data_IF_350291941455
#
_entry.id   IF_350291941455
#
_cell.length_a   1.000
_cell.length_b   1.000
_cell.length_c   1.000
_cell.angle_alpha   90.00
_cell.angle_beta   90.00
_cell.angle_gamma   90.00
#
_symmetry.space_group_name_H-M   'P 1'
#
loop_
_entity.id
_entity.type
_entity.pdbx_description
1 polymer ?
#
# COMPACT_ATOMS: atom_id res chain seq x y z
N UNK A 1 28.51 -22.00 5.63
CA UNK A 1 27.47 -20.72 5.10
C UNK A 1 28.09 -20.05 6.71
N UNK A 2 28.30 -18.86 6.36
CA UNK A 2 29.35 -17.76 7.28
C UNK A 2 28.12 -17.27 8.38
N UNK A 3 27.90 -17.41 9.56
CA UNK A 3 26.54 -17.09 10.62
C UNK A 3 27.05 -15.31 10.55
N UNK A 4 28.03 -14.89 10.60
CA UNK A 4 28.53 -13.73 11.57
C UNK A 4 28.35 -12.51 11.46
N UNK A 5 27.21 -11.99 10.85
CA UNK A 5 26.47 -10.82 10.58
C UNK A 5 25.27 -10.73 10.56
N UNK A 6 24.48 -11.01 11.87
CA UNK A 6 23.46 -11.52 12.52
C UNK A 6 23.54 -10.13 13.86
N UNK A 7 24.07 -9.07 13.35
CA UNK A 7 23.78 -8.13 14.50
C UNK A 7 21.95 -8.34 14.63
N UNK A 8 21.78 -8.73 15.65
CA UNK A 8 20.34 -8.31 16.25
C UNK A 8 20.32 -7.50 17.02
N UNK A 9 19.61 -6.15 16.01
CA UNK A 9 19.16 -5.08 16.68
C UNK A 9 18.12 -5.16 17.75
N UNK A 10 18.90 -5.70 19.11
CA UNK A 10 17.34 -6.00 20.18
C UNK A 10 17.63 -4.72 20.97
N UNK A 11 18.86 -3.45 20.85
CA UNK A 11 19.26 -2.66 21.88
C UNK A 11 19.53 -1.42 21.89
N UNK A 12 18.81 -0.73 20.30
CA UNK A 12 18.90 0.20 19.76
C UNK A 12 17.48 0.62 19.30
N UNK A 13 16.90 1.72 19.98
CA UNK A 13 15.02 2.06 19.80
C UNK A 13 15.47 2.73 18.22
N UNK A 14 15.87 2.18 17.31
CA UNK A 14 15.41 2.93 15.72
C UNK A 14 14.03 2.96 15.86
N UNK A 15 13.39 4.57 15.66
CA UNK A 15 12.41 4.80 15.42
C UNK A 15 12.12 4.65 13.62
N UNK A 16 11.24 4.72 13.23
CA UNK A 16 11.13 4.66 12.00
C UNK A 16 11.32 6.01 11.28
N UNK A 17 10.65 6.63 12.20
CA UNK A 17 11.10 8.06 11.89
C UNK A 17 12.50 8.49 11.19
N UNK A 18 14.06 7.72 12.04
CA UNK A 18 14.80 7.64 11.25
C UNK A 18 15.49 6.88 9.69
N UNK A 19 14.76 6.39 9.35
CA UNK A 19 15.08 5.36 8.16
C UNK A 19 14.52 6.71 7.51
N UNK A 20 15.80 6.48 6.30
CA UNK A 20 16.12 7.87 5.19
C UNK A 20 15.99 6.70 3.57
N UNK A 21 16.47 5.73 3.83
CA UNK A 21 16.30 5.38 2.22
C UNK A 21 16.08 3.59 3.32
N UNK A 22 15.07 2.32 2.53
CA UNK A 22 14.96 1.51 2.65
C UNK A 22 14.93 0.56 1.22
N UNK A 23 16.01 -0.36 1.42
CA UNK A 23 15.67 -1.74 0.14
C UNK A 23 15.06 -2.92 0.58
N UNK A 24 14.46 -3.38 -0.31
CA UNK A 24 13.96 -5.20 0.17
C UNK A 24 14.70 -5.39 -1.55
N UNK A 25 14.91 -6.99 -0.73
CA UNK A 25 15.71 -7.58 -1.65
C UNK A 25 14.93 -8.74 -2.33
N UNK A 26 14.60 -9.61 -3.32
CA UNK A 26 14.06 -10.60 -3.92
C UNK A 26 15.10 -11.73 -3.26
N UNK A 27 14.01 -12.39 -2.48
CA UNK A 27 14.36 -13.65 -1.90
C UNK A 27 14.74 -13.52 -0.17
N UNK A 28 14.64 -12.27 0.17
CA UNK A 28 15.10 -11.92 1.52
C UNK A 28 13.43 -11.61 2.10
N UNK A 29 13.32 -11.76 3.50
CA UNK A 29 11.97 -11.31 4.54
C UNK A 29 12.69 -10.46 5.61
N UNK A 30 13.89 -9.87 5.57
CA UNK A 30 14.10 -9.03 6.47
C UNK A 30 14.58 -7.36 5.74
N UNK A 31 14.22 -6.46 6.68
CA UNK A 31 14.29 -5.16 5.67
C UNK A 31 15.61 -4.46 6.04
N UNK A 32 16.25 -4.10 4.79
CA UNK A 32 17.70 -3.30 4.69
C UNK A 32 17.36 -2.04 4.72
N UNK A 33 18.02 -1.14 5.99
CA UNK A 33 17.70 0.15 6.08
C UNK A 33 18.94 1.05 6.18
N UNK A 34 19.68 2.33 5.81
CA UNK A 34 20.04 3.17 6.28
C UNK A 34 19.86 5.09 7.01
N UNK A 35 20.23 5.47 8.23
CA UNK A 35 20.08 6.59 8.36
C UNK A 35 20.32 7.68 7.75
N UNK A 36 21.23 7.07 6.68
CA UNK A 36 21.81 8.90 5.70
C UNK A 36 21.47 8.42 4.20
N UNK A 37 21.47 9.52 3.23
CA UNK A 37 21.83 9.09 1.90
C UNK A 37 23.12 8.99 1.52
N UNK A 38 24.43 8.80 2.05
CA UNK A 38 25.47 8.56 1.73
C UNK A 38 25.62 7.42 1.40
N UNK A 39 26.78 7.13 0.18
CA UNK A 39 26.94 6.43 -0.45
C UNK A 39 27.76 5.28 0.33
N UNK A 40 28.85 5.29 1.11
CA UNK A 40 29.37 4.69 2.46
C UNK A 40 28.69 4.02 2.93
N UNK A 41 27.40 4.61 3.83
CA UNK A 41 27.00 4.28 4.82
C UNK A 41 26.47 2.69 4.46
N UNK A 42 26.60 1.71 5.23
CA UNK A 42 25.86 0.47 5.35
C UNK A 42 24.76 0.79 5.64
N UNK A 43 23.81 -0.60 5.31
CA UNK A 43 22.70 -1.05 5.25
C UNK A 43 22.55 -2.02 6.29
N UNK A 44 22.14 -1.36 7.09
CA UNK A 44 21.29 -2.00 8.69
C UNK A 44 20.32 -3.37 8.52
N UNK A 45 20.27 -4.03 8.76
CA UNK A 45 19.57 -5.59 8.79
C UNK A 45 18.13 -5.67 9.71
N UNK A 46 16.87 -5.37 9.71
CA UNK A 46 16.61 -5.28 10.53
C UNK A 46 14.95 -6.31 10.24
N UNK A 47 14.96 -7.63 11.34
CA UNK A 47 13.66 -8.68 11.31
C UNK A 47 12.24 -7.91 11.60
N UNK A 48 11.71 -7.11 10.96
CA UNK A 48 10.42 -6.39 11.36
C UNK A 48 9.26 -7.00 11.09
N UNK A 49 9.57 -8.85 10.94
CA UNK A 49 8.02 -9.64 10.87
C UNK A 49 8.55 -10.62 12.39
N UNK A 50 7.49 -9.57 13.29
CA UNK A 50 7.12 -10.32 14.65
C UNK A 50 6.77 -11.55 14.18
N UNK A 51 7.37 -12.77 14.99
CA UNK A 51 6.91 -14.33 14.55
C UNK A 51 5.85 -14.07 15.23
N UNK A 52 4.98 -13.85 15.96
CA UNK A 52 3.37 -13.25 16.46
C UNK A 52 3.45 -11.70 16.01
N UNK A 53 2.34 -11.45 15.65
CA UNK A 53 1.92 -10.08 15.13
C UNK A 53 0.96 -10.23 15.64
N UNK A 54 0.27 -9.70 17.10
CA UNK A 54 -0.61 -9.73 18.05
C UNK A 54 -1.37 -8.57 16.77
N UNK A 55 -2.06 -8.99 16.22
CA UNK A 55 -3.36 -8.28 15.76
C UNK A 55 -5.00 -8.90 16.22
N UNK A 56 -4.55 -8.35 17.31
CA UNK A 56 -6.04 -8.25 18.37
C UNK A 56 -7.15 -8.05 17.36
N UNK A 57 -6.80 -6.88 16.67
CA UNK A 57 -8.73 -6.51 15.50
C UNK A 57 -7.69 -6.44 14.28
N UNK A 58 -8.71 -7.26 13.41
CA UNK A 58 -8.59 -7.34 12.02
C UNK A 58 -9.68 -6.44 11.22
N UNK A 59 -9.48 -4.92 11.15
CA UNK A 59 -10.59 -4.84 10.34
C UNK A 59 -11.66 -5.49 9.46
N UNK A 60 -12.68 -4.93 10.09
CA UNK A 60 -13.64 -6.00 9.10
C UNK A 60 -13.39 -5.70 7.48
N UNK A 61 -13.68 -6.99 6.64
CA UNK A 61 -13.71 -6.59 4.99
C UNK A 61 -15.17 -5.81 4.89
N UNK A 62 -14.32 -5.15 3.85
CA UNK A 62 -15.43 -3.67 3.20
C UNK A 62 -16.43 -4.65 2.89
N UNK A 63 -17.99 -4.54 3.34
CA UNK A 63 -19.40 -5.53 2.94
C UNK A 63 -19.61 -4.98 1.77
N UNK A 64 -19.91 -3.89 1.50
CA UNK A 64 -20.51 -3.21 0.19
C UNK A 64 -18.82 -2.73 -0.76
N UNK A 65 -19.40 -3.01 -2.01
CA UNK A 65 -18.34 -2.45 -3.64
C UNK A 65 -18.32 -0.84 -3.43
N UNK A 66 -16.97 -0.37 -2.81
CA UNK A 66 -17.27 1.00 -2.74
C UNK A 66 -17.81 2.40 -4.25
N UNK A 67 -17.92 1.67 -5.14
CA UNK A 67 -18.49 2.39 -6.15
C UNK A 67 -18.10 3.48 -6.72
N UNK A 68 -18.84 4.49 -7.38
CA UNK A 68 -18.78 5.84 -7.57
C UNK A 68 -20.02 6.53 -7.54
N UNK A 69 -19.99 7.73 -7.20
CA UNK A 69 -21.37 8.35 -7.65
C UNK A 69 -22.14 8.39 -8.61
N UNK A 70 -23.57 8.82 -8.47
CA UNK A 70 -23.94 8.32 -10.01
C UNK A 70 -24.12 9.40 -10.97
N UNK A 71 -23.79 10.60 -10.39
CA UNK A 71 -23.30 11.94 -11.24
C UNK A 71 -21.67 11.67 -11.89
N UNK A 72 -20.93 11.00 -11.66
CA UNK A 72 -19.74 10.80 -12.13
C UNK A 72 -20.40 9.08 -13.70
N UNK A 73 -20.77 8.49 -12.64
CA UNK A 73 -21.07 7.21 -13.76
C UNK A 73 -21.70 7.68 -14.91
N UNK A 74 -22.57 8.67 -14.72
CA UNK A 74 -23.42 9.12 -15.44
C UNK A 74 -22.82 10.29 -16.80
N UNK A 75 -21.48 10.82 -16.15
CA UNK A 75 -20.40 11.43 -16.80
C UNK A 75 -19.70 10.43 -17.78
N UNK A 76 -19.04 10.01 -16.90
CA UNK A 76 -18.02 8.29 -17.97
C UNK A 76 -19.09 8.04 -18.87
N UNK A 77 -20.50 7.39 -18.59
CA UNK A 77 -20.79 6.85 -19.79
C UNK A 77 -21.28 7.36 -20.75
N UNK A 78 -21.44 8.91 -20.45
CA UNK A 78 -21.64 10.08 -21.75
C UNK A 78 -20.30 10.74 -22.57
N UNK A 79 -19.82 10.41 -21.41
CA UNK A 79 -18.04 11.33 -22.66
C UNK A 79 -17.05 10.44 -22.88
N UNK A 80 -17.00 9.27 -21.89
CA UNK A 80 -15.80 8.14 -22.09
C UNK A 80 -16.21 7.00 -22.85
N UNK A 81 -17.03 6.73 -22.19
CA UNK A 81 -17.63 5.07 -23.36
C UNK A 81 -17.72 5.33 -25.11
N UNK A 82 -18.57 6.50 -25.70
CA UNK A 82 -18.11 6.75 -26.92
C UNK A 82 -17.37 6.80 -27.09
N UNK A 83 -16.19 7.39 -26.66
CA UNK A 83 -14.33 7.69 -27.31
C UNK A 83 -13.89 5.92 -26.84
N UNK A 84 -14.38 5.35 -26.32
CA UNK A 84 -13.74 3.54 -26.14
C UNK A 84 -14.19 2.75 -26.72
N UNK A 85 -13.42 1.64 -27.00
CA UNK A 85 -13.79 0.02 -27.87
C UNK A 85 -14.91 -0.26 -26.97
N UNK A 86 -16.16 -0.73 -27.57
CA UNK A 86 -17.22 -1.30 -26.57
C UNK A 86 -17.09 -2.63 -25.78
N UNK A 87 -15.74 -3.16 -26.20
CA UNK A 87 -15.20 -4.46 -25.08
C UNK A 87 -14.95 -3.50 -23.54
N UNK A 88 -14.67 -2.41 -23.70
CA UNK A 88 -14.30 -1.74 -22.54
C UNK A 88 -15.62 -0.86 -22.14
N UNK A 89 -16.44 -0.80 -22.38
CA UNK A 89 -17.55 -0.15 -21.80
C UNK A 89 -18.43 -0.58 -20.96
N UNK A 90 -18.45 -2.19 -21.01
CA UNK A 90 -19.14 -3.09 -19.73
C UNK A 90 -18.61 -2.94 -18.48
N UNK A 91 -17.31 -2.79 -18.29
CA UNK A 91 -16.74 -2.63 -16.98
C UNK A 91 -17.65 -1.44 -16.53
N UNK A 92 -17.49 0.19 -16.88
CA UNK A 92 -18.05 0.97 -16.48
C UNK A 92 -19.93 0.96 -16.58
N UNK A 93 -20.44 0.19 -17.15
CA UNK A 93 -21.69 0.19 -17.19
C UNK A 93 -22.15 -0.79 -15.76
N UNK A 94 -21.36 -1.71 -15.76
CA UNK A 94 -21.62 -2.55 -14.23
C UNK A 94 -21.03 -2.14 -13.14
N UNK A 95 -20.09 -1.09 -13.34
CA UNK A 95 -19.43 -0.42 -12.17
C UNK A 95 -20.96 -0.20 -11.04
N UNK A 96 -20.60 -0.68 -9.80
CA UNK A 96 -21.27 -0.24 -8.62
C UNK A 96 -21.24 1.25 -8.20
N UNK A 97 -22.76 1.76 -7.77
CA UNK A 97 -23.13 3.52 -7.75
C UNK A 97 -23.19 3.32 -5.89
N UNK A 98 -22.26 4.65 -5.18
CA UNK A 98 -22.57 4.64 -3.98
C UNK A 98 -22.74 6.17 -3.97
N UNK A 99 -23.40 6.93 -3.54
CA UNK A 99 -23.90 8.05 -3.41
C UNK A 99 -23.49 8.40 -1.68
N UNK A 100 -23.25 7.24 -0.60
CA UNK A 100 -23.04 7.82 0.73
C UNK A 100 -21.55 7.74 0.90
N UNK A 101 -20.10 7.69 -0.06
CA UNK A 101 -18.81 7.38 0.11
C UNK A 101 -18.21 8.79 0.50
N UNK A 102 -18.18 9.01 1.43
CA UNK A 102 -17.92 10.55 2.01
C UNK A 102 -16.82 10.99 1.66
N UNK A 103 -15.72 10.19 1.37
CA UNK A 103 -14.58 10.31 0.48
C UNK A 103 -14.31 10.58 -0.94
N UNK A 104 -15.47 10.28 -1.58
CA UNK A 104 -15.59 10.60 -3.04
C UNK A 104 -17.07 11.74 -3.08
N UNK A 105 -17.56 12.39 -2.17
CA UNK A 105 -18.63 13.65 -2.06
C UNK A 105 -17.49 15.04 -1.79
N UNK A 106 -15.93 14.63 -1.26
CA UNK A 106 -15.28 15.80 -0.53
C UNK A 106 -14.01 15.32 -1.54
N UNK A 107 -14.46 16.90 -2.65
CA UNK A 107 -13.46 17.23 -3.72
C UNK A 107 -12.65 17.85 -2.65
N UNK A 108 -11.12 17.74 -2.76
CA UNK A 108 -10.12 18.59 -1.91
C UNK A 108 -10.02 20.09 -2.73
#
# INVERSE_FOLDING_TARGET
MDLSNRQTINEANYKLASIVVAQFRRGHRSLFYKTSHREDSPFVCADFLKKKANIHHIPDGRKTSRGISTSKKAGILKVLCPLMPKSRNVFWERIPVNDEAADLIAEF
#
